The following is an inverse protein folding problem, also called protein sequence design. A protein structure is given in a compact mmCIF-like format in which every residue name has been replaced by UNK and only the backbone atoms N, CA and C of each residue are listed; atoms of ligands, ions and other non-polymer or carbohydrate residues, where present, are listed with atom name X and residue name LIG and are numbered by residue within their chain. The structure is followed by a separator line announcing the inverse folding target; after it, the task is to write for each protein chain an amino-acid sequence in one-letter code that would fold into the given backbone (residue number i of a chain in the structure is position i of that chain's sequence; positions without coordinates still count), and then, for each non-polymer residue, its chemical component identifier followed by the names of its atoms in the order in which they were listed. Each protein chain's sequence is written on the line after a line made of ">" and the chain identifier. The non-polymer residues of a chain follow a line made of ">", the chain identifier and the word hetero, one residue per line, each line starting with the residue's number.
data_IF_986186594451
#
_entry.id   IF_986186594451
#
_cell.length_a   1.000
_cell.length_b   1.000
_cell.length_c   1.000
_cell.angle_alpha   90.00
_cell.angle_beta   90.00
_cell.angle_gamma   90.00
#
_symmetry.space_group_name_H-M   'P 1'
#
loop_
_entity.id
_entity.type
_entity.pdbx_description
1 polymer ?
#
# COMPACT_ATOMS: atom_id res chain seq x y z
N UNK A 1 -43.01 -39.30 -14.58
CA UNK A 1 -41.85 -38.80 -15.78
C UNK A 1 -41.70 -37.23 -15.91
N UNK A 2 -40.42 -37.09 -16.22
CA UNK A 2 -39.54 -36.01 -16.15
C UNK A 2 -39.95 -34.76 -17.59
N UNK A 3 -40.93 -34.06 -17.88
CA UNK A 3 -41.31 -33.41 -18.43
C UNK A 3 -39.33 -32.88 -19.13
N UNK A 4 -39.50 -32.80 -20.57
CA UNK A 4 -37.99 -32.79 -21.38
C UNK A 4 -38.68 -31.14 -21.40
N UNK A 5 -37.80 -30.18 -20.79
CA UNK A 5 -37.78 -28.62 -20.90
C UNK A 5 -37.50 -28.49 -22.09
N UNK A 6 -37.73 -28.29 -23.49
CA UNK A 6 -37.31 -28.07 -24.54
C UNK A 6 -36.84 -26.26 -24.19
N UNK A 7 -35.79 -26.15 -24.11
CA UNK A 7 -35.57 -24.18 -24.29
C UNK A 7 -35.37 -24.19 -25.64
N UNK A 8 -36.16 -23.05 -25.82
CA UNK A 8 -35.86 -22.05 -27.67
C UNK A 8 -34.67 -21.79 -28.03
N UNK A 9 -33.98 -22.44 -29.23
CA UNK A 9 -32.54 -22.67 -29.57
C UNK A 9 -32.12 -21.59 -29.65
N UNK A 10 -33.13 -20.23 -29.84
CA UNK A 10 -32.95 -18.87 -29.66
C UNK A 10 -32.22 -18.31 -28.18
N UNK A 11 -33.11 -18.80 -27.29
CA UNK A 11 -32.49 -18.16 -25.50
C UNK A 11 -31.35 -19.27 -25.22
N UNK A 12 -31.11 -20.65 -26.18
CA UNK A 12 -29.78 -21.49 -26.03
C UNK A 12 -28.31 -20.55 -26.51
N UNK A 13 -28.93 -19.75 -27.70
CA UNK A 13 -27.77 -19.10 -28.78
C UNK A 13 -27.31 -17.90 -28.15
N UNK A 14 -28.43 -17.07 -27.54
CA UNK A 14 -28.29 -16.59 -26.04
C UNK A 14 -27.51 -16.49 -24.97
N UNK A 15 -27.76 -17.42 -24.24
CA UNK A 15 -26.92 -18.13 -23.31
C UNK A 15 -25.82 -18.74 -23.73
N UNK A 16 -25.38 -18.99 -25.01
CA UNK A 16 -23.89 -19.49 -25.05
C UNK A 16 -23.09 -18.41 -25.65
N UNK A 17 -23.73 -16.87 -25.74
CA UNK A 17 -23.13 -15.75 -26.40
C UNK A 17 -22.94 -14.86 -25.30
N UNK A 18 -23.26 -15.18 -24.08
CA UNK A 18 -23.15 -14.90 -22.71
C UNK A 18 -22.00 -15.86 -22.15
N UNK A 19 -20.70 -15.62 -22.71
CA UNK A 19 -19.73 -16.29 -21.92
C UNK A 19 -19.83 -15.59 -20.12
N UNK A 20 -20.97 -16.64 -19.71
CA UNK A 20 -20.72 -17.00 -17.83
C UNK A 20 -19.96 -17.97 -18.09
N UNK A 21 -18.17 -17.18 -18.33
CA UNK A 21 -17.05 -17.70 -17.71
C UNK A 21 -17.40 -18.73 -16.29
N UNK A 22 -17.46 -19.72 -16.41
CA UNK A 22 -17.66 -20.78 -15.26
C UNK A 22 -16.18 -20.68 -14.36
N UNK A 23 -16.00 -19.42 -13.94
CA UNK A 23 -14.50 -19.25 -13.54
C UNK A 23 -14.61 -18.42 -12.93
N UNK A 24 -15.73 -17.85 -11.77
CA UNK A 24 -15.24 -17.02 -10.59
C UNK A 24 -15.87 -18.19 -9.13
N UNK A 25 -14.97 -19.32 -9.81
CA UNK A 25 -15.06 -20.41 -7.65
C UNK A 25 -13.77 -19.73 -7.39
N UNK A 26 -13.24 -18.59 -7.78
CA UNK A 26 -11.68 -17.62 -7.36
C UNK A 26 -12.16 -16.85 -6.33
N UNK A 27 -13.53 -15.91 -6.69
CA UNK A 27 -14.19 -15.02 -5.62
C UNK A 27 -14.13 -15.27 -4.08
N UNK A 28 -14.16 -16.70 -3.89
CA UNK A 28 -14.32 -16.90 -2.95
C UNK A 28 -13.46 -17.87 -2.01
N UNK A 29 -12.45 -17.81 -2.79
CA UNK A 29 -10.81 -19.10 -2.30
C UNK A 29 -10.60 -18.72 -1.00
N UNK A 30 -10.69 -18.86 -0.10
CA UNK A 30 -9.71 -18.24 0.95
C UNK A 30 -7.97 -18.20 0.69
N UNK A 31 -7.81 -16.84 0.49
CA UNK A 31 -6.33 -16.88 -0.06
C UNK A 31 -5.11 -17.75 1.03
N UNK A 32 -4.26 -18.14 0.32
CA UNK A 32 -3.62 -19.20 0.78
C UNK A 32 -2.98 -18.69 2.14
N UNK A 33 -2.55 -20.00 3.24
CA UNK A 33 -2.45 -19.73 4.38
C UNK A 33 -1.39 -18.70 4.69
N UNK A 34 0.18 -18.95 3.43
CA UNK A 34 1.39 -18.07 3.96
C UNK A 34 0.64 -16.60 3.67
N UNK A 35 -0.73 -16.17 3.00
CA UNK A 35 -0.92 -14.67 2.42
C UNK A 35 -1.68 -14.02 3.76
N UNK A 36 -2.46 -14.65 4.39
CA UNK A 36 -3.25 -14.54 5.66
C UNK A 36 -2.19 -14.22 7.21
N UNK A 37 -1.07 -15.14 7.08
CA UNK A 37 0.40 -15.00 7.65
C UNK A 37 1.23 -13.90 7.36
N UNK A 38 1.30 -13.12 6.29
CA UNK A 38 2.16 -12.31 5.58
C UNK A 38 1.40 -11.26 6.10
N UNK A 39 0.21 -11.03 5.77
CA UNK A 39 -0.68 -9.84 6.01
C UNK A 39 -1.05 -9.15 7.69
N UNK A 40 -0.71 -10.44 8.34
CA UNK A 40 -0.67 -10.61 9.45
C UNK A 40 0.72 -9.29 10.57
N UNK A 41 1.65 -10.24 9.66
CA UNK A 41 3.29 -9.50 9.64
C UNK A 41 3.34 -7.91 9.46
N UNK A 42 2.22 -8.20 7.59
CA UNK A 42 2.21 -6.58 7.58
C UNK A 42 1.49 -5.38 8.67
N UNK A 43 0.76 -5.80 9.36
CA UNK A 43 -0.70 -5.33 10.09
C UNK A 43 0.26 -5.03 11.07
N UNK A 44 1.10 -5.70 12.22
CA UNK A 44 1.50 -5.87 13.02
C UNK A 44 3.10 -4.61 12.77
N UNK A 45 3.16 -4.47 11.91
CA UNK A 45 4.52 -3.35 11.35
C UNK A 45 4.02 -2.19 11.57
N UNK A 46 2.75 -1.89 10.53
CA UNK A 46 2.08 -0.96 10.25
C UNK A 46 2.08 -0.24 11.60
N UNK A 47 1.15 -1.48 12.59
CA UNK A 47 1.02 -0.63 14.01
C UNK A 47 1.87 -0.69 15.21
N UNK A 48 3.19 -1.04 14.88
CA UNK A 48 4.15 -1.51 15.97
C UNK A 48 4.54 -0.11 16.95
N UNK A 49 3.71 1.16 16.44
CA UNK A 49 4.35 2.38 16.98
C UNK A 49 5.91 2.78 16.70
N UNK A 50 6.21 2.48 15.82
CA UNK A 50 7.95 2.97 15.70
C UNK A 50 7.59 4.22 15.16
N UNK A 51 6.55 5.13 14.50
CA UNK A 51 6.41 6.31 14.38
C UNK A 51 6.21 7.13 14.94
N UNK A 52 6.26 6.82 16.56
CA UNK A 52 5.93 7.85 17.70
C UNK A 52 7.48 8.52 18.21
N UNK A 53 8.37 7.91 17.92
CA UNK A 53 10.02 8.74 17.42
C UNK A 53 10.31 9.29 16.79
N UNK A 54 9.33 9.58 15.67
CA UNK A 54 9.59 10.58 14.68
C UNK A 54 9.81 12.01 14.68
N UNK A 55 11.04 12.58 14.74
CA UNK A 55 10.69 14.35 15.05
C UNK A 55 11.43 14.39 13.43
N UNK A 56 11.20 15.98 13.25
CA UNK A 56 12.39 16.91 12.83
C UNK A 56 13.40 16.84 12.51
N UNK A 57 14.27 16.70 11.89
CA UNK A 57 15.58 16.24 11.46
C UNK A 57 16.45 14.70 11.50
N UNK A 58 15.21 14.09 11.93
CA UNK A 58 15.79 12.79 12.15
C UNK A 58 16.02 11.58 10.77
N UNK A 59 16.58 10.93 10.30
CA UNK A 59 16.44 10.26 8.81
C UNK A 59 15.37 8.64 9.39
N UNK A 60 14.98 8.80 8.15
CA UNK A 60 13.46 7.65 8.45
C UNK A 60 14.08 6.91 7.27
N UNK A 61 12.99 5.56 7.30
CA UNK A 61 13.31 4.20 5.72
C UNK A 61 11.94 4.06 6.09
N UNK A 62 11.33 3.22 5.05
CA UNK A 62 9.99 2.56 4.54
C UNK A 62 10.46 1.56 5.58
N UNK A 63 9.30 1.18 6.53
CA UNK A 63 8.94 -0.15 7.55
C UNK A 63 8.85 -1.26 6.06
N UNK A 64 9.92 -2.50 6.17
CA UNK A 64 9.95 -3.16 5.17
C UNK A 64 8.42 -3.89 4.65
N UNK A 65 7.69 -3.60 3.34
CA UNK A 65 6.44 -4.05 2.80
C UNK A 65 5.23 -3.18 3.01
N UNK A 66 5.83 -2.05 3.47
CA UNK A 66 5.05 -0.54 3.66
C UNK A 66 4.99 0.16 2.65
N UNK A 67 5.69 0.27 1.34
CA UNK A 67 5.99 1.37 0.73
C UNK A 67 4.95 1.99 -0.24
N UNK A 68 4.37 2.76 -0.39
CA UNK A 68 3.15 3.01 -1.15
C UNK A 68 3.50 4.10 -2.60
N UNK A 69 4.73 4.64 -2.14
CA UNK A 69 4.88 5.88 -3.11
C UNK A 69 6.34 5.12 -4.09
N UNK A 70 6.52 5.69 -5.54
CA UNK A 70 7.66 5.51 -6.01
C UNK A 70 8.99 5.90 -5.14
N UNK A 71 9.02 7.20 -4.41
CA UNK A 71 10.20 7.69 -3.74
C UNK A 71 9.88 7.54 -1.89
N UNK A 72 10.54 7.83 -1.22
CA UNK A 72 12.03 7.05 -1.60
C UNK A 72 12.14 5.60 -1.95
N UNK A 73 13.41 4.73 -2.49
CA UNK A 73 13.18 3.67 -2.84
C UNK A 73 13.42 3.21 -0.96
N UNK A 74 13.46 1.69 -1.13
CA UNK A 74 13.01 1.09 0.42
C UNK A 74 15.22 0.96 0.53
N UNK A 75 15.01 1.28 1.99
CA UNK A 75 15.84 1.58 2.33
C UNK A 75 16.86 2.67 2.25
N UNK A 76 16.46 3.47 1.06
CA UNK A 76 17.14 4.71 1.10
C UNK A 76 16.71 6.06 2.03
N UNK A 77 17.42 6.47 3.22
CA UNK A 77 17.06 7.20 4.20
C UNK A 77 16.57 9.01 3.52
N UNK A 78 15.59 9.16 4.24
CA UNK A 78 15.12 10.58 3.94
C UNK A 78 15.08 10.97 5.63
N UNK A 79 15.31 12.50 5.22
CA UNK A 79 15.17 13.83 6.29
C UNK A 79 13.28 14.13 6.57
N UNK A 80 13.23 13.71 8.12
CA UNK A 80 11.90 13.93 8.36
C UNK A 80 11.98 15.83 8.72
N UNK A 81 11.06 16.51 7.45
CA UNK A 81 10.96 18.07 7.50
C UNK A 81 10.10 18.53 8.71
N UNK A 82 8.79 17.97 9.33
CA UNK A 82 8.06 18.39 9.86
C UNK A 82 6.86 17.11 10.09
N UNK A 83 6.13 17.20 10.96
CA UNK A 83 4.95 16.30 11.52
C UNK A 83 3.57 17.51 11.43
N UNK A 84 2.66 17.40 10.77
CA UNK A 84 1.71 18.22 10.92
C UNK A 84 0.84 17.30 12.19
N UNK A 85 -0.19 18.71 12.83
CA UNK A 85 -0.62 18.15 13.87
C UNK A 85 -2.21 18.06 13.18
N UNK A 86 -2.38 18.34 12.02
CA UNK A 86 -3.75 17.51 11.44
C UNK A 86 -2.99 17.07 9.76
N UNK A 87 -3.79 15.90 9.66
CA UNK A 87 -3.15 15.02 8.14
C UNK A 87 -3.75 15.41 7.56
N UNK A 88 -2.99 15.99 6.24
CA UNK A 88 -3.85 16.45 4.80
C UNK A 88 -4.58 15.11 4.39
N UNK A 89 -5.51 15.05 3.49
CA UNK A 89 -6.02 13.87 2.81
C UNK A 89 -5.75 14.99 1.14
N UNK A 90 -5.33 13.29 0.14
CA UNK A 90 -4.97 13.67 -1.38
C UNK A 90 -6.87 13.91 -1.81
N UNK A 91 -7.37 14.52 -2.15
CA UNK A 91 -8.40 15.31 -3.01
C UNK A 91 -8.65 14.48 -4.33
N UNK A 92 -7.05 14.18 -5.26
CA UNK A 92 -7.34 13.41 -6.58
C UNK A 92 -7.82 12.04 -6.07
N UNK A 93 -7.28 11.44 -4.78
CA UNK A 93 -8.00 9.94 -5.11
C UNK A 93 -9.28 9.11 -4.95
N UNK A 94 -9.68 8.93 -6.11
CA UNK A 94 -10.53 8.15 -5.62
C UNK A 94 -10.89 6.79 -4.83
N UNK A 95 -12.89 6.63 -4.71
CA UNK A 95 -12.90 5.53 -3.42
C UNK A 95 -12.06 4.49 -3.91
N UNK A 96 -12.01 3.90 -5.04
CA UNK A 96 -11.51 2.58 -5.39
C UNK A 96 -9.58 2.70 -5.17
N UNK A 97 -9.41 3.69 -4.91
CA UNK A 97 -7.74 3.65 -4.71
C UNK A 97 -7.39 3.08 -3.00
N UNK A 98 -6.71 2.65 -2.68
CA UNK A 98 -5.45 2.31 -1.64
C UNK A 98 -4.96 3.33 -1.01
N UNK A 99 -5.05 4.63 -1.68
CA UNK A 99 -5.07 6.30 -0.70
C UNK A 99 -5.95 6.56 -0.95
N UNK A 100 -7.07 6.69 -1.05
CA UNK A 100 -8.07 7.15 -0.59
C UNK A 100 -8.15 7.33 0.81
N UNK A 101 -8.20 8.92 1.10
CA UNK A 101 -8.31 9.31 2.85
C UNK A 101 -7.18 9.07 3.32
N UNK A 102 -6.21 8.64 2.74
CA UNK A 102 -4.85 8.29 3.45
C UNK A 102 -4.44 9.78 3.99
N UNK A 103 -4.34 9.37 5.35
CA UNK A 103 -3.69 10.72 6.56
C UNK A 103 -2.31 10.91 6.23
N UNK A 104 -2.16 12.10 5.60
CA UNK A 104 -0.82 12.77 5.15
C UNK A 104 -0.20 13.17 6.12
N UNK A 105 0.60 13.15 7.47
CA UNK A 105 0.64 13.78 8.39
C UNK A 105 2.46 13.99 8.58
N UNK A 106 3.10 13.10 7.53
CA UNK A 106 4.29 13.53 7.13
C UNK A 106 5.20 14.11 6.53
N UNK A 107 5.84 15.31 7.04
CA UNK A 107 6.81 15.70 5.45
C UNK A 107 8.14 14.97 5.27
N UNK A 108 8.54 14.79 4.29
CA UNK A 108 9.65 13.99 3.86
C UNK A 108 10.73 14.91 3.56
N UNK A 109 11.79 14.83 3.39
CA UNK A 109 12.49 15.98 2.65
C UNK A 109 13.85 14.91 1.93
N UNK A 110 13.81 14.75 0.57
CA UNK A 110 15.20 13.96 -0.01
C UNK A 110 15.78 14.81 -0.98
N UNK A 111 17.21 14.21 -1.30
CA UNK A 111 18.00 14.90 -2.54
C UNK A 111 17.60 13.80 -3.79
N UNK A 112 17.41 14.79 -4.78
CA UNK A 112 17.30 14.16 -6.31
C UNK A 112 17.73 15.30 -7.32
N UNK A 113 17.74 14.34 -8.37
CA UNK A 113 18.06 14.46 -9.66
C UNK A 113 19.52 14.49 -9.92
N UNK A 114 19.67 15.36 -11.04
CA UNK A 114 21.67 15.45 -11.12
C UNK A 114 21.73 16.87 -10.38
N UNK A 115 20.95 17.34 -10.29
CA UNK A 115 20.95 19.51 -10.27
C UNK A 115 20.86 19.03 -8.27
N UNK A 116 20.45 17.51 -7.53
CA UNK A 116 20.61 17.49 -6.20
C UNK A 116 19.75 18.40 -5.67
N UNK A 117 18.28 18.67 -6.23
CA UNK A 117 17.34 19.80 -5.55
C UNK A 117 16.77 18.67 -4.02
N UNK A 118 16.32 19.23 -3.71
CA UNK A 118 15.87 19.26 -2.31
C UNK A 118 14.20 18.56 -2.65
N UNK A 119 13.63 18.06 -2.55
CA UNK A 119 11.93 17.71 -2.68
C UNK A 119 11.44 17.27 -1.34
N UNK A 120 10.36 17.95 -1.09
CA UNK A 120 9.57 17.43 0.27
C UNK A 120 8.21 16.96 -0.55
N UNK A 121 8.09 15.53 0.09
CA UNK A 121 6.63 14.85 0.00
C UNK A 121 6.01 14.62 1.38
N UNK A 122 5.07 14.37 1.08
CA UNK A 122 3.53 14.33 2.02
C UNK A 122 3.60 12.76 1.96
N UNK A 123 3.54 11.85 3.62
CA UNK A 123 3.41 10.61 3.31
C UNK A 123 2.77 10.19 4.89
N UNK A 124 2.58 9.11 4.97
CA UNK A 124 1.71 8.66 6.26
C UNK A 124 2.42 8.10 6.94
N UNK A 125 2.83 9.13 8.43
CA UNK A 125 3.73 8.35 9.10
C UNK A 125 4.15 7.05 9.83
N UNK A 126 3.14 5.93 9.48
CA UNK A 126 2.25 4.85 10.19
C UNK A 126 3.82 3.67 9.22
N UNK A 127 3.73 4.16 7.88
CA UNK A 127 4.74 3.41 7.13
C UNK A 127 5.81 3.78 7.01
N UNK A 128 7.01 4.72 8.47
CA UNK A 128 7.91 4.69 8.26
C UNK A 128 8.65 4.66 9.86
N UNK A 129 9.73 4.09 9.71
CA UNK A 129 10.74 3.75 11.29
C UNK A 129 12.22 4.57 11.04
N UNK A 130 12.62 5.42 12.14
CA UNK A 130 13.69 5.89 12.32
C UNK A 130 15.16 5.04 11.46
N UNK A 131 15.20 5.41 10.68
CA UNK A 131 16.24 4.66 9.98
C UNK A 131 18.08 4.07 10.36
N UNK A 132 17.87 2.65 11.04
CA UNK A 132 19.02 1.88 12.00
C UNK A 132 20.41 2.18 10.57
N UNK A 133 20.83 2.60 10.94
CA UNK A 133 22.11 2.90 10.52
C UNK A 133 23.09 1.45 10.91
N UNK A 134 23.03 0.35 9.95
CA UNK A 134 24.14 -0.81 10.15
C UNK A 134 25.18 -0.73 11.11
N UNK A 135 25.55 -1.40 11.83
CA UNK A 135 26.37 -0.53 12.52
C UNK A 135 27.99 -0.25 12.01
N UNK A 136 27.97 0.71 11.82
CA UNK A 136 29.31 1.12 11.05
C UNK A 136 30.30 1.82 11.99
N UNK A 137 31.02 0.95 12.85
CA UNK A 137 31.95 1.43 13.44
C UNK A 137 32.25 0.73 15.22
N UNK A 138 32.45 -1.07 14.98
CA UNK A 138 33.50 -1.43 15.82
C UNK A 138 34.79 -0.95 14.64
N UNK A 139 35.33 0.43 15.48
CA UNK A 139 36.74 0.65 14.91
C UNK A 139 37.74 1.43 16.02
#
# INVERSE_FOLDING_TARGET
>A
MPRKSTLDPKVKALLDNLNLDDGDDDLLAEPPEETHEHLCVLLERFNNGREQALCPGMLVTWKLGLKNRRFPRYGEPVVVVALLDAPIVNPDEESGSPYFQEPLDLLLGMVRGEDRQFLVYHADRRRFQPYERDGAGNR
#
